data_IF_897131583418
#
_entry.id   IF_897131583418
#
_cell.length_a   1.000
_cell.length_b   1.000
_cell.length_c   1.000
_cell.angle_alpha   90.00
_cell.angle_beta   90.00
_cell.angle_gamma   90.00
#
_symmetry.space_group_name_H-M   'P 1'
#
loop_
_entity.id
_entity.type
_entity.pdbx_description
1 polymer ?
#
# COMPACT_ATOMS: atom_id res chain seq x y z
N UNK A 1 -0.40 17.22 -22.41
CA UNK A 1 -1.31 16.33 -21.13
C UNK A 1 0.01 16.03 -20.28
N UNK A 2 0.14 16.27 -19.14
CA UNK A 2 0.85 15.73 -17.91
C UNK A 2 0.60 14.82 -17.21
N UNK A 3 0.13 13.76 -17.22
CA UNK A 3 -0.19 12.82 -15.85
C UNK A 3 0.72 12.00 -15.57
N UNK A 4 2.39 12.75 -14.36
CA UNK A 4 3.35 12.13 -14.31
C UNK A 4 3.19 12.66 -12.32
N UNK A 5 2.45 12.98 -11.85
CA UNK A 5 1.86 13.46 -10.92
C UNK A 5 1.76 12.57 -10.13
N UNK A 6 0.44 11.41 -10.47
CA UNK A 6 0.28 10.34 -10.23
C UNK A 6 1.41 9.25 -10.21
N UNK A 7 2.03 8.83 -11.15
CA UNK A 7 3.36 8.14 -11.33
C UNK A 7 4.27 8.24 -10.37
N UNK A 8 4.63 10.05 -10.22
CA UNK A 8 5.30 10.04 -9.30
C UNK A 8 5.54 9.50 -7.64
N UNK A 9 4.33 10.11 -7.53
CA UNK A 9 3.57 10.24 -6.19
C UNK A 9 2.87 8.29 -5.87
N UNK A 10 2.90 7.62 -6.71
CA UNK A 10 2.56 6.23 -6.52
C UNK A 10 4.22 5.63 -6.42
N UNK A 11 5.12 6.07 -6.69
CA UNK A 11 6.84 5.28 -6.60
C UNK A 11 6.88 5.84 -5.28
N UNK A 12 6.77 7.17 -4.65
CA UNK A 12 7.10 7.81 -3.27
C UNK A 12 6.28 6.98 -2.43
N UNK A 13 4.91 6.49 -2.38
CA UNK A 13 4.11 6.07 -1.70
C UNK A 13 5.08 4.67 -1.81
N UNK A 14 5.29 4.02 -2.84
CA UNK A 14 5.21 2.38 -2.62
C UNK A 14 6.75 2.36 -1.89
N UNK A 15 7.90 3.10 -1.68
CA UNK A 15 9.42 3.44 -1.70
C UNK A 15 9.02 3.49 -0.09
N UNK A 16 8.24 4.24 0.33
CA UNK A 16 8.22 4.74 1.70
C UNK A 16 7.73 3.59 2.26
N UNK A 17 6.08 3.08 2.00
CA UNK A 17 5.58 2.14 2.38
C UNK A 17 6.46 1.20 2.66
N UNK A 18 7.36 0.44 1.65
CA UNK A 18 8.46 -0.92 1.51
C UNK A 18 9.23 -0.03 2.68
N UNK A 19 10.07 1.11 3.21
CA UNK A 19 10.55 1.43 4.10
C UNK A 19 10.17 0.80 5.36
N UNK A 20 9.03 1.34 5.50
CA UNK A 20 7.77 1.68 6.74
C UNK A 20 7.51 -0.12 7.35
N UNK A 21 7.13 -0.73 6.25
CA UNK A 21 6.75 -2.38 6.35
C UNK A 21 7.95 -3.43 6.80
N UNK A 22 9.14 -2.62 5.96
CA UNK A 22 10.41 -4.02 6.77
C UNK A 22 11.15 -3.18 7.72
N UNK A 23 10.20 -1.76 8.17
CA UNK A 23 11.28 -1.57 9.38
C UNK A 23 10.34 -1.47 10.74
N UNK A 24 9.43 -1.17 10.61
CA UNK A 24 8.02 -0.66 12.12
C UNK A 24 7.22 -2.06 11.81
N UNK A 25 7.29 -2.67 10.75
CA UNK A 25 6.49 -3.50 11.03
C UNK A 25 6.92 -5.33 10.94
N UNK A 26 6.83 -6.14 12.05
CA UNK A 26 7.29 -7.56 11.92
C UNK A 26 6.35 -8.46 12.15
N UNK A 27 5.64 -9.13 10.77
CA UNK A 27 4.70 -9.46 10.89
C UNK A 27 5.68 -11.31 10.98
N UNK A 28 5.39 -11.20 11.62
CA UNK A 28 5.57 -12.83 12.78
C UNK A 28 6.38 -13.95 11.96
N UNK A 29 6.52 -14.30 11.14
CA UNK A 29 7.27 -15.44 9.66
C UNK A 29 6.11 -14.97 8.71
N UNK A 30 5.48 -13.82 8.29
CA UNK A 30 5.10 -13.80 6.82
C UNK A 30 5.88 -12.57 6.23
N UNK A 31 6.10 -12.46 4.94
CA UNK A 31 6.55 -11.47 3.91
C UNK A 31 5.46 -11.04 3.57
N UNK A 32 5.73 -9.73 4.17
CA UNK A 32 4.85 -8.74 3.00
C UNK A 32 5.62 -7.89 2.29
N UNK A 33 5.47 -7.80 1.18
CA UNK A 33 6.22 -7.43 -0.15
C UNK A 33 4.88 -6.37 -1.04
N UNK A 34 5.49 -5.14 -0.94
CA UNK A 34 4.33 -4.34 -2.03
C UNK A 34 4.67 -4.23 -3.32
N UNK A 35 3.60 -5.06 -4.09
CA UNK A 35 4.18 -5.55 -5.64
C UNK A 35 3.48 -3.94 -6.52
N UNK A 36 2.49 -3.47 -5.94
CA UNK A 36 2.35 -1.93 -7.10
C UNK A 36 1.31 -1.41 -6.22
N UNK A 37 1.64 -0.14 -6.44
CA UNK A 37 0.83 0.98 -6.11
C UNK A 37 0.10 1.79 -7.07
N UNK A 38 -1.11 2.10 -7.34
CA UNK A 38 -1.98 2.91 -7.79
C UNK A 38 -2.85 4.12 -7.44
N UNK A 39 -2.52 5.16 -7.78
CA UNK A 39 -3.10 6.24 -7.58
C UNK A 39 -4.49 6.66 -8.65
N UNK A 40 -4.98 6.50 -7.81
CA UNK A 40 -6.46 7.57 -9.17
C UNK A 40 -5.99 8.68 -9.47
N UNK A 41 -7.04 9.04 -10.58
CA UNK A 41 -6.54 10.37 -11.30
C UNK A 41 -7.53 11.36 -10.49
N UNK A 42 -7.73 11.34 -9.40
CA UNK A 42 -8.31 12.10 -8.21
C UNK A 42 -7.71 12.35 -7.25
N UNK A 43 -6.62 11.88 -7.21
CA UNK A 43 -5.86 11.67 -5.90
C UNK A 43 -5.83 11.47 -4.35
N UNK A 44 -7.15 10.99 -4.83
CA UNK A 44 -7.85 11.08 -3.31
C UNK A 44 -7.88 9.69 -2.69
N UNK A 45 -7.72 8.51 -3.45
CA UNK A 45 -7.57 6.80 -3.20
C UNK A 45 -6.31 6.53 -3.82
N UNK A 46 -5.40 5.79 -3.41
CA UNK A 46 -4.44 5.18 -3.49
C UNK A 46 -4.72 3.56 -3.05
N UNK A 47 -4.50 2.60 -4.49
CA UNK A 47 -4.57 0.99 -4.19
C UNK A 47 -3.39 0.67 -4.03
N UNK A 48 -3.44 -0.27 -3.11
CA UNK A 48 -1.71 -0.55 -2.48
C UNK A 48 -2.56 -2.40 -2.74
N UNK A 49 -1.60 -2.97 -3.80
CA UNK A 49 -1.18 -4.16 -4.07
C UNK A 49 0.12 -4.97 -2.92
N UNK A 50 -0.38 -5.87 -2.28
CA UNK A 50 0.00 -6.78 -1.29
C UNK A 50 0.18 -8.00 -1.21
N UNK A 51 1.72 -8.70 -2.11
CA UNK A 51 2.09 -9.77 -1.53
C UNK A 51 2.48 -10.25 -0.64
N UNK A 52 1.59 -11.33 -0.16
CA UNK A 52 1.88 -11.99 1.59
C UNK A 52 2.17 -13.18 1.67
N UNK A 53 3.41 -13.92 1.79
CA UNK A 53 3.26 -15.15 1.86
C UNK A 53 4.39 -15.83 3.29
N UNK A 54 3.32 -16.66 3.70
CA UNK A 54 2.35 -17.96 3.61
C UNK A 54 1.46 -17.08 3.53
N UNK A 55 0.30 -17.66 2.35
CA UNK A 55 -0.98 -16.57 1.98
C UNK A 55 -1.65 -17.05 3.49
N UNK A 56 -1.71 -18.04 4.31
CA UNK A 56 -2.31 -18.63 5.21
C UNK A 56 -2.38 -17.37 6.36
N UNK A 57 -1.18 -16.36 6.55
CA UNK A 57 -0.97 -15.18 7.33
C UNK A 57 -1.67 -14.10 6.65
N UNK A 58 -1.82 -13.95 5.53
CA UNK A 58 -2.71 -13.19 4.56
C UNK A 58 -3.37 -12.14 5.31
N UNK A 59 -4.48 -13.23 6.37
CA UNK A 59 -5.89 -12.05 7.30
C UNK A 59 -5.38 -11.81 8.05
N UNK A 60 -4.34 -12.40 8.66
CA UNK A 60 -3.86 -11.73 10.00
C UNK A 60 -3.05 -10.55 9.95
N UNK A 61 -2.11 -10.38 8.51
CA UNK A 61 -0.99 -9.67 7.79
C UNK A 61 -2.33 -8.24 7.98
N UNK A 62 -3.44 -8.95 7.19
CA UNK A 62 -4.24 -7.50 6.65
C UNK A 62 -5.01 -6.84 8.02
N UNK A 63 -5.62 -7.42 8.98
CA UNK A 63 -5.88 -6.96 9.99
C UNK A 63 -4.72 -6.24 11.23
N UNK A 64 -3.62 -6.51 11.00
CA UNK A 64 -2.63 -5.65 11.53
C UNK A 64 -2.51 -3.96 10.83
N UNK A 65 -2.32 -4.54 9.34
CA UNK A 65 -2.05 -3.57 8.46
C UNK A 65 -3.21 -2.44 8.45
N UNK A 66 -4.54 -3.25 8.32
CA UNK A 66 -5.94 -1.76 8.37
C UNK A 66 -5.89 -1.93 9.58
N UNK A 67 -5.48 -1.79 10.68
CA UNK A 67 -5.96 -1.12 12.19
C UNK A 67 -4.61 -0.22 11.93
N UNK A 68 -3.37 -0.73 11.61
CA UNK A 68 -1.99 0.69 11.58
C UNK A 68 -2.43 1.58 10.17
N UNK A 69 -3.48 1.30 9.45
CA UNK A 69 -3.61 2.05 8.15
C UNK A 69 -3.44 3.88 8.07
N UNK A 70 -4.79 4.43 9.54
CA UNK A 70 -4.60 5.12 9.90
C UNK A 70 -3.79 6.09 10.17
N UNK A 71 -2.35 5.35 10.97
CA UNK A 71 -1.23 5.55 11.51
C UNK A 71 -0.08 5.81 10.55
N UNK A 72 -0.22 4.42 9.57
CA UNK A 72 0.39 4.46 8.47
C UNK A 72 0.72 6.19 7.63
N UNK A 73 -1.01 6.38 7.43
CA UNK A 73 -1.65 7.24 6.46
C UNK A 73 -1.21 8.71 7.07
N UNK A 74 -0.81 8.65 8.40
CA UNK A 74 -0.90 10.39 8.97
C UNK A 74 0.69 10.15 9.22
N UNK A 75 1.82 9.26 9.26
CA UNK A 75 3.06 9.40 8.88
C UNK A 75 3.99 9.53 7.93
N UNK A 76 3.15 8.62 6.74
CA UNK A 76 3.14 9.12 5.26
C UNK A 76 2.73 10.68 5.19
N UNK A 77 1.56 11.19 5.69
CA UNK A 77 1.53 12.71 5.36
C UNK A 77 2.37 13.90 6.03
N UNK A 78 2.96 13.07 6.95
CA UNK A 78 3.84 13.99 7.61
C UNK A 78 5.52 13.71 7.30
N UNK A 79 5.60 13.18 6.09
CA UNK A 79 6.68 12.49 6.28
C UNK A 79 6.91 13.12 4.45
N UNK A 80 5.81 13.17 3.22
CA UNK A 80 5.73 13.51 2.14
C UNK A 80 5.27 14.74 2.15
N UNK A 81 4.72 15.18 3.20
CA UNK A 81 4.14 16.83 3.52
C UNK A 81 3.11 16.77 2.12
N UNK A 82 2.46 15.97 1.72
CA UNK A 82 1.20 15.88 0.42
C UNK A 82 -0.08 16.35 1.25
N UNK A 83 -0.62 17.33 0.30
CA UNK A 83 -2.44 17.27 0.66
C UNK A 83 -3.40 18.16 -0.89
N UNK A 84 -3.93 17.00 -0.65
CA UNK A 84 -4.80 15.92 0.40
C UNK A 84 -3.70 15.02 -0.09
N UNK A 85 -3.53 13.78 1.01
CA UNK A 85 -3.45 12.40 1.13
C UNK A 85 -3.94 11.61 1.10
N UNK A 86 -4.06 10.59 -0.11
CA UNK A 86 -5.00 9.80 -0.58
C UNK A 86 -5.29 8.94 0.81
N UNK A 87 -6.26 8.11 0.55
CA UNK A 87 -6.58 7.10 1.14
C UNK A 87 -6.20 5.67 0.71
N UNK A 88 -5.49 5.42 1.65
CA UNK A 88 -4.71 4.05 1.19
C UNK A 88 -5.45 2.63 1.14
N UNK A 89 -6.06 2.47 -0.08
CA UNK A 89 -6.60 1.20 0.23
C UNK A 89 -5.30 -0.39 0.10
N UNK A 90 -5.52 -1.50 0.94
CA UNK A 90 -4.73 -2.25 0.54
C UNK A 90 -5.23 -3.84 0.39
N UNK A 91 -5.05 -4.12 -1.00
CA UNK A 91 -5.70 -5.04 -1.56
C UNK A 91 -4.66 -6.00 -1.71
N UNK A 92 -4.90 -7.46 -0.97
CA UNK A 92 -4.42 -8.79 -1.01
C UNK A 92 -4.24 -9.50 -2.08
N UNK A 93 -2.62 -9.50 -3.17
CA UNK A 93 -2.50 -10.13 -4.04
C UNK A 93 -2.66 -11.98 -4.06
N UNK A 94 -3.69 -12.75 -4.12
CA UNK A 94 -3.62 -14.01 -4.29
C UNK A 94 -2.95 -14.21 -5.68
N UNK A 95 -2.17 -15.35 -5.79
CA UNK A 95 -1.33 -15.90 -6.85
C UNK A 95 -2.33 -16.48 -8.09
N UNK A 96 -3.58 -16.63 -7.68
CA UNK A 96 -4.39 -17.11 -8.60
C UNK A 96 -5.24 -16.51 -9.02
N UNK A 97 -5.49 -15.18 -9.01
CA UNK A 97 -6.34 -14.40 -9.47
C UNK A 97 -5.72 -13.13 -10.27
N UNK A 98 -5.20 -13.18 -11.14
CA UNK A 98 -5.11 -12.18 -12.13
C UNK A 98 -6.21 -11.81 -12.85
N UNK A 99 -7.43 -11.86 -12.57
CA UNK A 99 -8.54 -11.58 -13.94
C UNK A 99 -9.81 -10.79 -13.60
N UNK A 100 -9.65 -9.81 -14.24
CA UNK A 100 -11.22 -8.95 -14.50
C UNK A 100 -11.81 -8.44 -13.78
N UNK A 101 -11.38 -6.82 -13.90
CA UNK A 101 -12.79 -6.02 -14.21
C UNK A 101 -11.66 -4.96 -15.20
N UNK A 102 -11.85 -4.30 -16.47
CA UNK A 102 -13.35 -3.87 -17.11
C UNK A 102 -13.44 -3.04 -16.95
#
# INVERSE_FOLDING_TARGET
>A
MRPFRDLKLSSLITEELGKMFSRDFNFEGALVTIMETEVEKDLLHANVKLGIIPYEKSLEVYKIVSRAASDIRFKLLKKLNIKPMPYLKFEIVEPEKSEDSK
#
